data_IF_269618517274
#
_entry.id   IF_269618517274
#
_cell.length_a   1.000
_cell.length_b   1.000
_cell.length_c   1.000
_cell.angle_alpha   90.00
_cell.angle_beta   90.00
_cell.angle_gamma   90.00
#
_symmetry.space_group_name_H-M   'P 1'
#
loop_
_entity.id
_entity.type
_entity.pdbx_description
1 polymer ?
#
# COMPACT_ATOMS: atom_id res chain seq x y z
N UNK A 1 12.88 -7.03 1.67
CA UNK A 1 12.09 -5.70 1.75
C UNK A 1 12.31 -5.05 1.15
N UNK A 2 11.10 -4.77 0.34
CA UNK A 2 11.20 -3.58 -1.49
C UNK A 2 10.38 -2.28 -0.56
N UNK A 3 9.89 -2.17 0.81
CA UNK A 3 9.12 -0.47 1.25
C UNK A 3 10.28 0.63 0.88
N UNK A 4 11.74 0.57 1.34
CA UNK A 4 12.37 1.94 0.99
C UNK A 4 12.26 2.46 0.16
N UNK A 5 12.39 1.61 -1.33
CA UNK A 5 12.36 2.60 -2.45
C UNK A 5 11.26 2.86 -3.12
N UNK A 6 9.83 2.29 -2.47
CA UNK A 6 8.46 3.06 -3.11
C UNK A 6 8.27 3.84 -1.85
N UNK A 7 8.63 4.45 -0.89
CA UNK A 7 8.76 5.23 0.30
C UNK A 7 9.41 6.41 -0.17
N UNK A 8 10.08 5.99 -1.28
CA UNK A 8 10.95 7.14 -1.71
C UNK A 8 10.28 7.83 -2.75
N UNK A 9 9.81 7.08 -3.61
CA UNK A 9 9.24 7.59 -4.80
C UNK A 9 7.73 8.05 -4.55
N UNK A 10 7.25 7.70 -3.09
CA UNK A 10 5.84 8.88 -3.17
C UNK A 10 6.56 10.01 -1.66
N UNK A 11 7.71 10.10 -1.45
CA UNK A 11 8.00 11.16 -0.70
C UNK A 11 8.37 12.52 -1.86
N UNK A 12 9.08 11.68 -3.12
CA UNK A 12 9.22 12.39 -4.22
C UNK A 12 8.30 13.30 -5.10
N UNK A 13 6.79 12.37 -4.94
CA UNK A 13 5.25 12.50 -5.54
C UNK A 13 4.99 13.83 -4.81
N UNK A 14 5.23 13.36 -3.40
CA UNK A 14 4.55 14.54 -2.40
C UNK A 14 5.62 16.04 -2.60
N UNK A 15 6.50 15.93 -2.78
CA UNK A 15 7.11 17.32 -2.75
C UNK A 15 7.08 17.94 -3.95
N UNK A 16 7.20 17.07 -5.13
CA UNK A 16 6.70 17.63 -6.20
C UNK A 16 5.35 18.55 -6.77
N UNK A 17 4.78 17.84 -5.46
CA UNK A 17 3.14 18.83 -5.49
C UNK A 17 2.74 20.04 -4.55
N UNK A 18 3.87 19.65 -3.63
CA UNK A 18 4.05 20.43 -2.50
C UNK A 18 3.20 20.16 -0.89
N UNK A 19 3.02 18.78 -1.62
CA UNK A 19 1.05 17.90 -0.36
C UNK A 19 2.19 17.90 1.43
N UNK A 20 3.07 18.21 1.54
CA UNK A 20 4.30 18.57 2.60
C UNK A 20 3.49 19.73 3.88
N UNK A 21 2.75 20.36 2.79
CA UNK A 21 2.43 22.06 3.83
C UNK A 21 1.20 20.88 4.78
N UNK A 22 1.22 21.11 5.88
CA UNK A 22 0.47 21.53 7.22
C UNK A 22 -0.82 21.69 6.71
N UNK A 23 -1.85 21.45 6.90
CA UNK A 23 -3.25 22.48 6.89
C UNK A 23 -3.23 23.08 7.78
N UNK A 24 -2.07 23.86 9.09
CA UNK A 24 -2.07 24.45 10.30
C UNK A 24 -2.13 25.71 10.12
N UNK A 25 -2.47 26.17 8.97
CA UNK A 25 -2.45 27.99 8.72
C UNK A 25 -3.31 28.56 9.93
N UNK A 26 -2.48 29.20 11.13
CA UNK A 26 -3.13 30.21 12.15
C UNK A 26 -4.03 31.31 11.16
N UNK A 27 -4.80 32.02 11.97
CA UNK A 27 -5.69 32.94 10.76
C UNK A 27 -5.48 34.34 10.56
N UNK A 28 -3.91 34.43 10.68
CA UNK A 28 -4.00 36.12 10.64
C UNK A 28 -3.57 36.29 8.96
N UNK A 29 -3.30 34.98 8.18
CA UNK A 29 -2.58 35.73 6.66
C UNK A 29 -3.65 34.87 5.69
N UNK A 30 -4.44 34.25 6.16
CA UNK A 30 -5.52 33.00 5.31
C UNK A 30 -6.54 34.39 4.35
N UNK A 31 -6.08 34.36 2.70
CA UNK A 31 -6.26 35.41 1.96
C UNK A 31 -8.13 35.18 1.81
N UNK A 32 -8.57 35.46 1.70
CA UNK A 32 -10.55 35.65 1.58
C UNK A 32 -11.03 34.46 0.06
N UNK A 33 -10.05 34.35 -0.58
CA UNK A 33 -10.23 33.10 -1.24
C UNK A 33 -10.29 31.40 -1.10
N UNK A 34 -9.86 31.42 0.20
CA UNK A 34 -10.03 30.52 1.24
C UNK A 34 -10.98 30.14 2.26
N UNK A 35 -12.19 31.11 2.10
CA UNK A 35 -13.27 30.90 2.68
C UNK A 35 -13.96 30.32 2.17
N UNK A 36 -14.19 30.23 1.20
CA UNK A 36 -15.38 30.02 0.20
C UNK A 36 -15.02 28.10 -0.13
N UNK A 37 -13.83 27.93 0.17
CA UNK A 37 -13.06 26.20 -0.16
C UNK A 37 -13.24 25.45 1.20
N UNK A 38 -13.23 26.02 2.92
CA UNK A 38 -13.13 24.96 3.89
C UNK A 38 -14.24 24.31 4.05
N UNK A 39 -15.16 23.22 2.94
CA UNK A 39 -15.39 21.83 3.13
C UNK A 39 -14.50 21.14 3.21
N UNK A 40 -14.55 20.01 3.99
CA UNK A 40 -13.22 18.76 4.35
C UNK A 40 -13.10 18.36 2.92
N UNK A 41 -14.31 18.38 1.96
CA UNK A 41 -14.15 17.40 0.78
C UNK A 41 -13.58 17.93 -0.21
N UNK A 42 -12.86 19.38 0.01
CA UNK A 42 -12.12 20.29 -1.58
C UNK A 42 -10.12 20.33 -0.75
N UNK A 43 -9.81 19.75 0.13
CA UNK A 43 -8.50 19.49 0.18
C UNK A 43 -8.17 18.25 -0.13
N UNK A 44 -9.12 17.09 -0.06
CA UNK A 44 -8.76 15.63 -0.64
C UNK A 44 -8.66 16.11 -1.78
N UNK A 45 -9.86 16.89 -2.98
CA UNK A 45 -9.58 17.21 -4.39
C UNK A 45 -7.87 17.74 -4.80
N UNK A 46 -7.37 18.33 -4.43
CA UNK A 46 -5.90 18.81 -4.48
C UNK A 46 -4.52 18.06 -4.03
N UNK A 47 -4.74 17.54 -3.76
CA UNK A 47 -3.59 16.51 -2.62
C UNK A 47 -3.72 15.51 -3.64
N UNK A 48 -2.44 14.59 -4.06
CA UNK A 48 -2.47 13.34 -4.76
C UNK A 48 -2.64 12.38 -3.46
N UNK A 49 -1.70 12.27 -2.66
CA UNK A 49 -1.87 11.35 -0.90
C UNK A 49 -2.39 12.28 0.01
N UNK A 50 -3.80 11.81 0.41
CA UNK A 50 -3.89 12.67 1.49
C UNK A 50 -3.34 12.50 2.79
N UNK A 51 -2.65 13.14 3.66
CA UNK A 51 -2.42 12.52 5.08
C UNK A 51 -0.70 12.23 5.32
N UNK A 52 0.22 12.47 4.25
CA UNK A 52 1.29 12.40 3.74
C UNK A 52 2.37 13.57 3.83
N UNK A 53 2.30 13.88 5.21
CA UNK A 53 2.94 15.59 5.79
C UNK A 53 4.55 14.80 6.48
N UNK A 54 5.16 14.00 6.08
CA UNK A 54 6.47 13.88 6.44
C UNK A 54 7.03 12.00 5.96
N UNK A 55 8.10 12.36 5.39
CA UNK A 55 8.97 10.54 5.33
C UNK A 55 8.17 9.68 6.40
N UNK A 56 8.44 9.88 7.35
CA UNK A 56 7.57 8.69 8.00
C UNK A 56 6.27 8.21 7.51
N UNK A 57 5.37 9.09 6.94
CA UNK A 57 4.10 9.40 6.83
C UNK A 57 4.19 8.48 5.57
N UNK A 58 4.87 9.01 4.40
CA UNK A 58 5.29 8.28 3.06
C UNK A 58 5.46 6.57 3.14
N UNK A 59 6.55 6.50 3.88
CA UNK A 59 7.17 5.14 4.04
C UNK A 59 5.78 4.17 4.83
N UNK A 60 5.03 4.68 5.88
CA UNK A 60 4.08 3.91 6.37
C UNK A 60 2.76 3.67 5.15
N UNK A 61 2.50 4.83 4.14
CA UNK A 61 1.71 4.39 3.64
C UNK A 61 2.26 3.56 2.49
N UNK A 62 3.57 3.80 2.06
CA UNK A 62 4.14 2.50 1.22
C UNK A 62 3.71 1.12 1.85
N UNK A 63 4.07 0.73 3.02
CA UNK A 63 3.68 -0.62 3.86
C UNK A 63 2.27 -0.87 3.74
N UNK A 64 1.71 0.18 4.04
CA UNK A 64 -0.15 0.36 3.90
C UNK A 64 -0.44 -0.66 2.82
N UNK A 65 0.44 0.25 1.65
CA UNK A 65 -0.30 -0.38 -0.08
C UNK A 65 0.20 -1.48 -0.26
N UNK A 66 1.11 -1.45 0.29
CA UNK A 66 2.40 -3.34 -0.18
C UNK A 66 1.81 -4.33 0.41
N UNK A 67 1.46 -4.02 1.84
CA UNK A 67 0.49 -4.98 2.66
C UNK A 67 -1.12 -5.20 2.67
N UNK A 68 -1.85 -4.38 1.46
CA UNK A 68 -3.25 -4.15 1.20
C UNK A 68 -3.62 -4.06 2.62
N UNK A 69 -3.34 -3.67 3.73
CA UNK A 69 -3.67 -3.57 5.20
C UNK A 69 -5.01 -1.94 4.91
N UNK A 70 -4.77 -0.88 4.13
CA UNK A 70 -5.40 0.05 3.81
C UNK A 70 -6.49 0.58 5.15
N UNK A 71 -5.60 1.10 5.87
CA UNK A 71 -5.65 2.13 7.55
C UNK A 71 -6.92 2.83 6.96
N UNK A 72 -6.74 3.57 5.77
CA UNK A 72 -7.71 5.03 5.34
C UNK A 72 -7.42 5.86 6.05
N UNK A 73 -6.35 6.11 6.92
CA UNK A 73 -5.71 7.54 7.20
C UNK A 73 -5.20 8.24 5.86
N UNK A 74 -4.42 7.46 5.72
CA UNK A 74 -3.19 7.65 4.15
C UNK A 74 -4.29 7.29 3.13
N UNK A 75 -4.81 8.15 2.00
CA UNK A 75 -5.52 7.95 0.94
C UNK A 75 -5.05 8.32 -0.33
N UNK A 76 -4.61 7.64 -1.34
CA UNK A 76 -5.02 8.15 -2.41
C UNK A 76 -6.03 9.18 -3.73
N UNK A 77 -5.77 9.69 -4.19
CA UNK A 77 -6.82 10.84 -4.90
C UNK A 77 -6.44 10.38 -6.26
N UNK A 78 -7.80 10.61 -7.12
CA UNK A 78 -7.45 10.46 -8.66
C UNK A 78 -6.69 11.68 -9.70
N UNK A 79 -6.12 12.73 -8.68
CA UNK A 79 -6.01 13.99 -9.11
C UNK A 79 -4.79 13.77 -9.97
N UNK A 80 -3.83 13.24 -9.57
CA UNK A 80 -2.63 12.53 -10.09
C UNK A 80 -2.13 11.69 -10.79
N UNK A 81 -2.46 11.04 -11.86
CA UNK A 81 -2.38 9.96 -12.47
C UNK A 81 -0.87 9.36 -12.36
N UNK A 82 0.30 9.80 -11.95
CA UNK A 82 1.43 9.15 -11.87
C UNK A 82 1.45 8.88 -10.51
N UNK A 83 0.26 9.25 -9.02
CA UNK A 83 0.18 8.58 -8.28
C UNK A 83 -0.24 7.21 -7.82
N UNK A 84 -1.36 6.73 -9.19
CA UNK A 84 -1.94 6.01 -9.98
C UNK A 84 -1.03 4.89 -10.46
N UNK A 85 0.15 5.68 -11.13
CA UNK A 85 0.91 4.46 -12.08
C UNK A 85 1.37 4.23 -11.14
N UNK A 86 2.50 4.61 -10.05
CA UNK A 86 3.09 4.08 -9.17
C UNK A 86 2.37 2.67 -7.86
N UNK A 87 1.25 3.85 -7.30
CA UNK A 87 0.40 2.62 -7.14
C UNK A 87 0.37 1.42 -7.67
N UNK A 88 0.19 1.11 -9.25
CA UNK A 88 -0.39 -0.31 -9.71
C UNK A 88 1.25 -0.96 -9.74
N UNK A 89 2.15 0.07 -9.90
CA UNK A 89 3.57 -0.57 -10.38
C UNK A 89 4.16 -1.51 -8.80
N UNK A 90 3.65 -0.78 -7.76
CA UNK A 90 3.75 -1.56 -6.34
C UNK A 90 2.92 -2.48 -6.04
N UNK A 91 1.75 -2.57 -6.26
CA UNK A 91 0.81 -3.70 -5.83
C UNK A 91 1.69 -4.76 -7.13
N UNK A 92 1.72 -4.68 -8.30
CA UNK A 92 2.70 -5.51 -9.51
C UNK A 92 3.51 -6.06 -8.69
N UNK A 93 4.49 -5.40 -8.36
CA UNK A 93 5.77 -5.61 -8.11
C UNK A 93 6.05 -6.63 -6.52
N UNK A 94 4.41 -6.07 -5.18
CA UNK A 94 4.45 -6.57 -4.53
C UNK A 94 3.90 -7.88 -4.43
N UNK A 95 3.08 -8.13 -5.22
CA UNK A 95 2.47 -9.33 -5.27
C UNK A 95 2.96 -10.65 -5.92
N UNK A 96 4.20 -10.08 -6.88
CA UNK A 96 5.60 -10.79 -7.38
C UNK A 96 6.58 -11.21 -6.03
N UNK A 97 6.55 -10.89 -5.71
CA UNK A 97 7.57 -11.01 -4.23
C UNK A 97 6.65 -11.96 -3.26
N UNK A 98 5.80 -11.65 -2.73
CA UNK A 98 4.75 -12.21 -2.11
C UNK A 98 4.41 -13.81 -2.60
N UNK A 99 4.53 -14.22 -3.77
CA UNK A 99 4.01 -15.01 -4.97
C UNK A 99 5.33 -16.18 -4.64
N UNK A 100 6.40 -15.42 -4.94
CA UNK A 100 7.79 -16.24 -5.02
C UNK A 100 8.30 -16.59 -3.24
N UNK A 101 8.09 -15.69 -2.14
CA UNK A 101 8.23 -16.21 -1.03
C UNK A 101 7.57 -17.13 -0.42
N UNK A 102 6.38 -16.92 -0.57
CA UNK A 102 5.36 -18.34 -0.31
C UNK A 102 5.64 -19.67 -0.86
N UNK A 103 5.70 -19.74 -2.18
CA UNK A 103 6.02 -20.86 -3.38
C UNK A 103 7.06 -21.70 -2.70
N UNK A 104 8.21 -20.31 -2.82
CA UNK A 104 9.74 -21.02 -2.32
C UNK A 104 9.47 -21.64 -0.70
N UNK A 105 8.49 -21.10 -0.06
CA UNK A 105 8.47 -21.76 1.53
C UNK A 105 7.99 -22.66 1.05
N UNK A 106 6.51 -23.01 0.58
CA UNK A 106 6.03 -24.03 0.63
C UNK A 106 6.65 -25.06 0.01
N UNK A 107 7.55 -25.24 -0.89
CA UNK A 107 8.43 -26.27 -1.11
C UNK A 107 9.26 -26.82 -0.30
N UNK A 108 10.02 -25.67 0.10
CA UNK A 108 10.99 -26.73 1.57
C UNK A 108 10.24 -26.72 2.48
N UNK A 109 9.05 -26.99 2.72
CA UNK A 109 8.10 -26.92 4.13
C UNK A 109 8.30 -28.42 4.15
N UNK A 110 8.58 -29.35 5.33
CA UNK A 110 8.65 -30.53 6.07
C UNK A 110 6.99 -31.00 5.67
N UNK A 111 6.59 -30.04 6.15
CA UNK A 111 4.73 -29.95 6.60
C UNK A 111 3.87 -30.34 5.30
N UNK A 112 4.53 -29.54 4.46
CA UNK A 112 3.81 -29.79 3.08
C UNK A 112 4.18 -31.19 2.32
N UNK A 113 5.20 -32.00 2.49
CA UNK A 113 5.70 -33.12 2.62
C UNK A 113 4.63 -34.13 3.09
N UNK A 114 4.39 -33.96 4.69
CA UNK A 114 3.84 -34.51 5.47
C UNK A 114 2.22 -34.85 5.11
N UNK A 115 1.68 -33.15 5.01
CA UNK A 115 0.40 -32.92 4.27
C UNK A 115 -0.03 -34.10 2.70
N UNK A 116 0.87 -34.15 2.03
CA UNK A 116 0.86 -35.20 0.53
C UNK A 116 1.27 -36.22 1.27
N UNK A 117 2.14 -36.80 2.11
CA UNK A 117 2.21 -38.44 2.52
C UNK A 117 0.92 -38.75 3.03
N UNK A 118 0.32 -37.47 4.00
CA UNK A 118 -1.17 -37.89 4.35
C UNK A 118 -2.32 -38.51 3.47
N UNK A 119 -2.53 -37.66 2.12
CA UNK A 119 -3.55 -37.58 1.62
C UNK A 119 -3.06 -38.67 0.58
N UNK A 120 -1.87 -38.82 0.06
CA UNK A 120 -1.78 -40.35 -0.29
C UNK A 120 -1.60 -41.82 0.14
N UNK A 121 -1.69 -41.32 1.48
CA UNK A 121 -2.24 -42.48 2.37
C UNK A 121 -3.16 -42.62 2.44
N UNK A 122 -4.22 -41.71 2.71
CA UNK A 122 -5.77 -41.30 2.80
C UNK A 122 -6.36 -42.44 1.33
N UNK A 123 -5.62 -41.64 0.59
CA UNK A 123 -6.00 -42.20 -0.55
C UNK A 123 -6.30 -43.56 -0.89
N UNK A 124 -4.59 -44.28 -0.51
CA UNK A 124 -4.32 -46.06 -0.42
C UNK A 124 -5.33 -46.49 0.32
N UNK A 125 -5.33 -45.95 0.97
CA UNK A 125 -6.41 -46.76 2.39
C UNK A 125 -7.81 -46.55 1.60
N UNK A 126 -8.35 -45.41 0.98
CA UNK A 126 -9.43 -45.43 0.62
C UNK A 126 -10.08 -46.18 -0.60
N UNK A 127 -8.83 -46.86 -1.03
CA UNK A 127 -8.64 -47.60 -2.34
C UNK A 127 -8.52 -49.01 -1.88
N UNK A 128 -8.28 -49.29 -0.57
CA UNK A 128 -8.05 -50.87 0.32
C UNK A 128 -9.46 -51.31 0.54
N UNK A 129 -10.70 -50.20 0.83
CA UNK A 129 -11.55 -50.72 1.30
C UNK A 129 -12.85 -50.92 0.03
N UNK A 130 -12.49 -50.74 -1.15
CA UNK A 130 -13.04 -51.18 -2.04
C UNK A 130 -12.85 -52.46 -2.96
#
# INVERSE_FOLDING_TARGET
PPPPVFACFWWLIALTHDDLLPDKIPPPLMTLRHLMTKSKTQNDQLHCVVGVNSFVNSFLYSIETQQTIGYGNLRITPECPEAICLFCIQTIVGTLIQVLIENSFFFYSPMSYLVLIIEIQHTIESRNQD
#
